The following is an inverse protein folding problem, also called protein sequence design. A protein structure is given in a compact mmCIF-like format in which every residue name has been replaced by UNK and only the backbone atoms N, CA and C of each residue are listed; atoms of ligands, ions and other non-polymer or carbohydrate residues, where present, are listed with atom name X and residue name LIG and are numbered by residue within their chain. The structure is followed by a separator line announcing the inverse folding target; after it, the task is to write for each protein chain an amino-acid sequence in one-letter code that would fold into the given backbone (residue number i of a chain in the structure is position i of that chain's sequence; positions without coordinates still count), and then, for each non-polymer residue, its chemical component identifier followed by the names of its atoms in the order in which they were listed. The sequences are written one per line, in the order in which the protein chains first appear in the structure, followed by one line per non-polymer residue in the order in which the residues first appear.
data_IF_523102833612
#
_entry.id   IF_523102833612
#
_cell.length_a   1.000
_cell.length_b   1.000
_cell.length_c   1.000
_cell.angle_alpha   90.00
_cell.angle_beta   90.00
_cell.angle_gamma   90.00
#
_symmetry.space_group_name_H-M   'P 1'
#
loop_
_entity.id
_entity.type
_entity.pdbx_description
1 polymer ?
#
# COMPACT_ATOMS: atom_id res chain seq x y z
N UNK A 1 9.13 5.63 -5.94
CA UNK A 1 8.35 6.60 -7.09
C UNK A 1 7.63 7.20 -6.00
N UNK A 2 6.98 8.71 -6.38
CA UNK A 2 5.98 9.32 -5.46
C UNK A 2 4.60 8.94 -5.87
N UNK A 3 3.75 8.07 -4.93
CA UNK A 3 2.54 7.85 -5.82
C UNK A 3 1.52 9.24 -5.21
N UNK A 4 1.71 9.86 -4.21
CA UNK A 4 0.63 11.03 -3.63
C UNK A 4 1.49 11.71 -3.72
N UNK A 5 1.43 12.69 -4.70
CA UNK A 5 2.03 14.39 -4.77
C UNK A 5 1.25 15.29 -3.77
N UNK A 6 0.01 14.79 -3.50
CA UNK A 6 -0.69 15.71 -2.48
C UNK A 6 -0.05 15.64 -1.05
N UNK A 7 0.02 14.24 -1.00
CA UNK A 7 0.70 14.00 0.56
C UNK A 7 2.37 13.75 0.51
N UNK A 8 2.82 14.09 -0.86
CA UNK A 8 4.18 13.32 -0.51
C UNK A 8 4.49 11.48 0.07
N UNK A 9 3.76 10.91 -0.45
CA UNK A 9 3.68 9.56 -0.20
C UNK A 9 4.72 8.73 -1.39
N UNK A 10 5.45 7.63 -1.01
CA UNK A 10 6.16 6.88 -1.54
C UNK A 10 5.60 5.73 -2.06
N UNK A 11 6.11 5.10 -2.93
CA UNK A 11 5.71 3.17 -3.07
C UNK A 11 6.21 3.08 -2.02
N UNK A 12 7.59 3.14 -1.92
CA UNK A 12 8.08 2.72 -0.54
C UNK A 12 7.59 2.70 0.62
N UNK A 13 6.63 3.75 0.66
CA UNK A 13 6.45 4.07 2.33
C UNK A 13 4.76 3.45 2.35
N UNK A 14 4.15 3.21 1.36
CA UNK A 14 3.28 2.35 0.84
C UNK A 14 3.39 0.68 1.43
N UNK A 15 4.26 0.42 0.60
CA UNK A 15 5.30 -1.15 0.83
C UNK A 15 5.42 -1.44 2.13
N UNK A 16 6.19 -0.36 2.99
CA UNK A 16 6.39 -0.27 4.46
C UNK A 16 5.87 -0.78 5.18
N UNK A 17 4.30 0.48 4.64
CA UNK A 17 2.97 -0.31 6.22
C UNK A 17 2.47 -1.28 5.60
N UNK A 18 2.49 -1.87 4.56
CA UNK A 18 2.09 -3.13 4.25
C UNK A 18 2.69 -3.88 5.02
N UNK A 19 3.57 -4.14 4.67
CA UNK A 19 5.00 -5.38 5.21
C UNK A 19 4.89 -5.13 7.00
N UNK A 20 4.59 -3.99 7.74
CA UNK A 20 4.05 -3.85 9.12
C UNK A 20 2.64 -4.04 9.11
N UNK A 21 1.65 -5.08 8.20
CA UNK A 21 0.75 -5.20 8.59
C UNK A 21 -0.84 -4.28 8.18
N UNK A 22 -0.29 -3.54 7.25
CA UNK A 22 -1.35 -3.22 6.88
C UNK A 22 -2.18 -3.83 5.59
N UNK A 23 -3.19 -3.58 5.43
CA UNK A 23 -4.23 -4.82 4.86
C UNK A 23 -5.64 -4.36 4.15
N UNK A 24 -6.05 -3.11 4.26
CA UNK A 24 -6.71 -2.14 3.69
C UNK A 24 -6.44 -1.05 3.25
N UNK A 25 -7.12 -0.35 2.44
CA UNK A 25 -6.89 1.22 1.45
C UNK A 25 -7.16 1.82 3.03
N UNK A 26 -8.39 1.85 3.87
CA UNK A 26 -8.19 2.34 4.74
C UNK A 26 -7.69 2.66 5.97
N UNK A 27 -6.80 1.58 6.11
CA UNK A 27 -5.26 1.83 7.16
C UNK A 27 -4.36 2.78 5.95
N UNK A 28 -3.98 2.73 4.95
CA UNK A 28 -2.94 3.41 4.27
C UNK A 28 -3.32 5.29 4.29
N UNK A 29 -4.83 4.96 4.11
CA UNK A 29 -5.74 6.53 4.18
C UNK A 29 -4.88 7.12 5.62
N UNK A 30 -5.81 6.28 6.64
CA UNK A 30 -5.41 7.26 8.09
C UNK A 30 -3.91 6.94 8.11
N UNK A 31 -2.52 6.53 7.77
CA UNK A 31 -1.22 6.39 8.49
C UNK A 31 -1.16 7.60 7.29
N UNK A 32 -0.93 7.86 6.13
CA UNK A 32 -0.84 8.51 4.82
C UNK A 32 -0.94 9.93 4.51
N UNK A 33 -2.61 10.03 4.72
CA UNK A 33 -3.20 10.68 4.78
C UNK A 33 -3.13 10.88 3.16
N UNK A 34 -3.43 9.71 2.05
CA UNK A 34 -3.10 9.62 1.04
C UNK A 34 -4.70 9.54 0.33
N UNK A 35 -4.99 9.97 -1.06
CA UNK A 35 -6.17 9.81 -1.70
C UNK A 35 -7.18 11.26 -1.04
N UNK A 36 -7.12 11.92 0.16
CA UNK A 36 -7.68 13.40 0.78
C UNK A 36 -8.05 14.22 -0.10
N UNK A 37 -6.84 14.58 -0.97
CA UNK A 37 -6.70 16.00 -1.77
C UNK A 37 -7.11 15.82 -3.31
N UNK A 38 -6.93 15.05 -3.92
CA UNK A 38 -7.40 15.28 -5.25
C UNK A 38 -7.45 13.32 -5.72
N UNK A 39 -7.57 12.58 -4.75
CA UNK A 39 -7.74 10.89 -5.40
C UNK A 39 -7.42 10.33 -6.03
N UNK A 40 -6.36 11.08 -7.01
CA UNK A 40 -5.47 10.62 -8.45
C UNK A 40 -4.91 9.17 -7.94
N UNK A 41 -4.28 9.25 -6.80
CA UNK A 41 -3.55 8.15 -6.17
C UNK A 41 -3.71 6.99 -6.10
N UNK A 42 -5.75 7.02 -5.82
CA UNK A 42 -6.03 6.20 -5.10
C UNK A 42 -6.19 4.53 -6.10
N UNK A 43 -6.31 4.65 -7.61
CA UNK A 43 -5.97 3.31 -8.12
C UNK A 43 -4.60 3.02 -8.23
N UNK A 44 -3.62 2.99 -8.22
CA UNK A 44 -2.35 3.16 -7.63
C UNK A 44 -2.06 2.40 -6.70
N UNK A 45 -1.89 3.09 -5.44
CA UNK A 45 -1.92 2.53 -4.29
C UNK A 45 -2.61 1.55 -4.16
N UNK A 46 -3.75 1.18 -4.53
CA UNK A 46 -4.94 0.03 -4.81
C UNK A 46 -3.98 -1.02 -5.24
N UNK A 47 -3.70 -0.83 -6.50
CA UNK A 47 -2.72 -1.60 -7.32
C UNK A 47 -1.51 -2.10 -6.61
N UNK A 48 -0.80 -1.35 -5.53
CA UNK A 48 0.52 -1.26 -4.86
C UNK A 48 -0.73 -2.67 -3.94
N UNK A 49 -1.24 -2.28 -3.11
CA UNK A 49 -1.67 -2.99 -1.83
C UNK A 49 -1.75 -4.21 -2.37
N UNK A 50 -2.90 -4.64 -3.54
CA UNK A 50 -3.14 -6.00 -3.89
C UNK A 50 -1.87 -6.48 -4.30
N UNK A 51 -1.13 -6.20 -5.18
CA UNK A 51 0.05 -6.69 -5.28
C UNK A 51 0.97 -7.41 -4.28
N UNK A 52 1.27 -6.79 -3.31
CA UNK A 52 2.15 -7.01 -2.26
C UNK A 52 1.57 -7.70 -1.31
N UNK A 53 0.19 -7.73 -1.23
CA UNK A 53 -0.86 -8.79 -0.47
C UNK A 53 -1.02 -10.09 -1.24
N UNK A 54 -0.72 -9.96 -2.47
CA UNK A 54 -0.59 -11.46 -2.96
C UNK A 54 0.97 -11.93 -2.88
N UNK A 55 1.91 -11.68 -2.76
CA UNK A 55 3.06 -11.84 -2.42
C UNK A 55 3.06 -12.16 -1.09
N UNK A 56 2.90 -11.59 -0.45
CA UNK A 56 2.85 -12.20 1.51
C UNK A 56 2.28 -13.41 1.42
N UNK A 57 0.78 -13.67 0.71
CA UNK A 57 0.49 -15.16 0.81
C UNK A 57 1.53 -15.61 0.04
N UNK A 58 1.70 -15.55 -1.30
CA UNK A 58 2.85 -16.84 -1.88
C UNK A 58 4.09 -16.93 -0.47
N UNK A 59 4.85 -15.78 -0.33
CA UNK A 59 6.03 -16.02 0.57
C UNK A 59 5.33 -16.80 2.06
N UNK A 60 3.84 -16.55 2.62
CA UNK A 60 3.23 -17.40 3.83
C UNK A 60 2.80 -18.96 3.47
N UNK A 61 3.12 -19.23 2.05
CA UNK A 61 2.66 -20.82 1.68
C UNK A 61 3.65 -21.81 1.59
N UNK A 62 4.78 -20.81 1.25
CA UNK A 62 6.47 -21.47 0.96
C UNK A 62 6.95 -21.31 2.48
N UNK A 63 6.65 -21.13 3.37
CA UNK A 63 7.17 -21.01 4.20
C UNK A 63 6.89 -22.19 5.12
N UNK A 64 5.29 -22.54 4.92
CA UNK A 64 4.41 -23.58 5.47
C UNK A 64 5.00 -25.31 4.68
N UNK A 65 5.73 -24.95 4.05
CA UNK A 65 5.79 -26.51 2.44
C UNK A 65 7.00 -26.90 3.25
#
# INVERSE_FOLDING_TARGET
MYVCLCSAVSDKAIKKSIANGATTMRELYSEHNLGNQCGKCCKDVKGILNEELLKLADELLVQVA
#
